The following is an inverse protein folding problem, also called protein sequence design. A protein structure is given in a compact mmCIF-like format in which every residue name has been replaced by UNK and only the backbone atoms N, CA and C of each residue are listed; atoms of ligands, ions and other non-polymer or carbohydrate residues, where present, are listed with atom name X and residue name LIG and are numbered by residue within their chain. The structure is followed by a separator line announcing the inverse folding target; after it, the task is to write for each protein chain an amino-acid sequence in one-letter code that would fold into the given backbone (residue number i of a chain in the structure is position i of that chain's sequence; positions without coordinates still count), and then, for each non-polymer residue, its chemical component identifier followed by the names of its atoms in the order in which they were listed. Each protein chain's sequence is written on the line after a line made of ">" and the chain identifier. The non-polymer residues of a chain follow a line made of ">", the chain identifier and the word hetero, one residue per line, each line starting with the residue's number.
data_IF_340226034151
#
_entry.id   IF_340226034151
#
_cell.length_a   1.000
_cell.length_b   1.000
_cell.length_c   1.000
_cell.angle_alpha   90.00
_cell.angle_beta   90.00
_cell.angle_gamma   90.00
#
_symmetry.space_group_name_H-M   'P 1'
#
loop_
_entity.id
_entity.type
_entity.pdbx_description
1 polymer ?
#
# COMPACT_ATOMS: atom_id res chain seq x y z
N UNK A 1 -11.71 -48.78 5.75
CA UNK A 1 -11.69 -47.84 5.12
C UNK A 1 -11.17 -45.81 5.57
N UNK A 2 -12.31 -45.51 6.34
CA UNK A 2 -12.13 -44.20 7.04
C UNK A 2 -10.78 -43.56 8.18
N UNK A 3 -10.83 -45.11 8.70
CA UNK A 3 -9.59 -45.51 9.89
C UNK A 3 -8.44 -45.35 8.82
N UNK A 4 -8.21 -46.27 7.77
CA UNK A 4 -7.46 -46.57 6.92
C UNK A 4 -6.50 -45.03 6.50
N UNK A 5 -7.45 -44.36 6.08
CA UNK A 5 -7.32 -42.63 5.75
C UNK A 5 -6.80 -41.85 6.74
N UNK A 6 -7.43 -42.00 7.90
CA UNK A 6 -6.81 -41.06 9.32
C UNK A 6 -5.25 -41.25 9.32
N UNK A 7 -5.65 -43.14 9.46
CA UNK A 7 -4.04 -43.80 9.81
C UNK A 7 -2.73 -42.76 9.04
N UNK A 8 -3.00 -43.14 7.69
CA UNK A 8 -2.28 -42.69 6.94
C UNK A 8 -1.74 -41.11 6.38
N UNK A 9 -3.03 -40.13 7.04
CA UNK A 9 -3.15 -38.88 7.08
C UNK A 9 -1.88 -38.51 8.22
N UNK A 10 -2.25 -39.07 9.52
CA UNK A 10 -1.49 -39.33 10.51
C UNK A 10 0.23 -39.40 10.22
N UNK A 11 0.16 -40.43 9.75
CA UNK A 11 1.34 -40.70 9.69
C UNK A 11 2.68 -39.72 8.44
N UNK A 12 1.64 -39.57 7.27
CA UNK A 12 2.06 -38.73 6.42
C UNK A 12 2.40 -37.23 6.99
N UNK A 13 1.40 -36.28 7.86
CA UNK A 13 1.89 -35.57 8.57
C UNK A 13 2.79 -35.40 9.14
N UNK A 14 3.21 -36.53 10.26
CA UNK A 14 4.51 -36.33 11.36
C UNK A 14 5.58 -36.48 10.37
N UNK A 15 5.49 -37.32 9.64
CA UNK A 15 6.71 -37.08 8.65
C UNK A 15 6.71 -36.07 7.70
N UNK A 16 6.32 -35.09 7.50
CA UNK A 16 6.37 -33.87 7.22
C UNK A 16 6.90 -32.54 8.25
N UNK A 17 5.95 -32.65 8.89
CA UNK A 17 6.50 -31.88 10.20
C UNK A 17 8.12 -32.22 10.67
N UNK A 18 8.02 -33.51 10.24
CA UNK A 18 9.54 -34.15 11.28
C UNK A 18 10.81 -33.25 9.66
N UNK A 19 10.36 -32.89 8.65
CA UNK A 19 11.39 -32.44 7.70
C UNK A 19 11.70 -30.78 8.09
N UNK A 20 13.01 -30.19 8.50
CA UNK A 20 13.03 -29.02 9.31
C UNK A 20 12.67 -28.17 7.19
N UNK A 21 13.45 -28.71 6.24
CA UNK A 21 13.16 -28.21 5.38
C UNK A 21 11.37 -27.49 5.20
N UNK A 22 10.56 -28.60 4.91
CA UNK A 22 9.04 -28.42 5.06
C UNK A 22 8.34 -27.21 5.92
N UNK A 23 8.86 -27.47 7.46
CA UNK A 23 8.74 -26.48 8.34
C UNK A 23 9.30 -25.37 7.69
N UNK A 24 10.36 -24.49 7.91
CA UNK A 24 10.82 -23.76 7.28
C UNK A 24 10.44 -23.19 5.91
N UNK A 25 9.97 -23.90 4.97
CA UNK A 25 9.23 -23.54 3.53
C UNK A 25 7.82 -22.82 3.96
N UNK A 26 7.01 -23.76 4.99
CA UNK A 26 5.82 -23.43 4.81
C UNK A 26 5.44 -22.95 6.11
N UNK A 27 6.26 -22.42 7.37
CA UNK A 27 5.73 -21.49 8.41
C UNK A 27 6.89 -20.53 7.94
N UNK A 28 7.51 -20.62 7.93
CA UNK A 28 8.83 -19.12 8.12
C UNK A 28 9.12 -18.48 7.03
N UNK A 29 9.49 -18.84 5.91
CA UNK A 29 8.90 -18.40 4.73
C UNK A 29 8.52 -16.97 4.17
N UNK A 30 6.71 -17.80 4.50
CA UNK A 30 5.66 -16.96 4.38
C UNK A 30 5.72 -15.98 4.95
N UNK A 31 6.14 -16.19 6.68
CA UNK A 31 6.00 -14.84 7.20
C UNK A 31 7.32 -13.90 6.90
N UNK A 32 8.35 -13.80 6.68
CA UNK A 32 9.58 -13.59 6.01
C UNK A 32 9.11 -12.75 5.04
N UNK A 33 8.49 -13.59 3.83
CA UNK A 33 7.57 -12.50 2.69
C UNK A 33 6.96 -11.42 2.87
N UNK A 34 5.20 -12.34 3.70
CA UNK A 34 5.24 -10.75 4.18
C UNK A 34 5.12 -9.60 5.19
N UNK A 35 6.71 -10.22 5.59
CA UNK A 35 7.11 -8.88 6.52
C UNK A 35 7.72 -7.88 5.15
N UNK A 36 8.61 -8.77 3.78
CA UNK A 36 9.21 -8.09 3.29
C UNK A 36 8.52 -7.12 2.35
N UNK A 37 7.01 -8.09 1.83
CA UNK A 37 6.01 -7.42 0.44
C UNK A 37 5.31 -6.33 1.39
N UNK A 38 4.99 -6.84 2.57
CA UNK A 38 4.17 -5.34 3.25
C UNK A 38 4.90 -4.36 3.02
N UNK A 39 6.30 -4.19 3.71
CA UNK A 39 7.20 -3.24 3.62
C UNK A 39 7.31 -2.47 2.71
N UNK A 40 7.56 -3.17 1.47
CA UNK A 40 7.74 -2.48 0.22
C UNK A 40 6.46 -1.79 -0.86
N UNK A 41 5.28 -2.59 -0.59
CA UNK A 41 4.28 -2.48 -0.85
C UNK A 41 3.30 -1.34 -0.23
N UNK A 42 4.31 -0.73 0.86
CA UNK A 42 3.84 0.50 1.43
C UNK A 42 4.11 0.32 2.68
N UNK A 43 3.86 -0.62 3.58
CA UNK A 43 4.09 -1.31 4.83
C UNK A 43 2.60 -1.13 5.36
N UNK A 44 2.33 -0.69 6.92
CA UNK A 44 1.10 -0.77 7.36
C UNK A 44 0.74 0.95 7.02
N UNK A 45 0.57 1.23 5.97
CA UNK A 45 0.50 2.79 5.48
C UNK A 45 -0.61 3.20 6.18
N UNK A 46 -0.64 4.20 7.04
CA UNK A 46 -1.82 4.58 7.51
C UNK A 46 -2.24 5.60 6.61
N UNK A 47 -3.20 5.71 5.82
CA UNK A 47 -3.84 6.31 5.28
C UNK A 47 -4.53 7.49 5.56
N UNK A 48 -3.97 7.94 7.04
CA UNK A 48 -4.86 9.16 7.43
C UNK A 48 -3.49 9.69 8.02
N UNK A 49 -2.60 9.23 8.20
CA UNK A 49 -1.18 10.38 8.16
C UNK A 49 -1.05 11.16 7.32
N UNK A 50 -0.22 11.86 7.31
CA UNK A 50 -0.11 13.59 7.02
C UNK A 50 1.38 13.08 5.66
N UNK A 51 1.38 12.90 4.43
CA UNK A 51 2.55 12.57 3.82
C UNK A 51 3.66 13.63 4.63
N UNK A 52 4.85 13.51 4.82
CA UNK A 52 5.64 14.61 4.57
C UNK A 52 6.45 15.16 3.61
N UNK A 53 6.38 16.68 3.57
CA UNK A 53 6.98 17.39 2.46
C UNK A 53 7.52 18.23 3.10
N UNK A 54 8.83 18.46 2.64
CA UNK A 54 9.67 19.75 2.78
C UNK A 54 9.30 21.26 1.69
N UNK A 55 9.65 22.27 2.25
CA UNK A 55 9.44 23.30 1.56
C UNK A 55 10.81 24.39 2.01
N UNK A 56 10.92 24.29 0.86
CA UNK A 56 12.43 25.33 0.27
C UNK A 56 11.57 26.58 -0.45
N UNK A 57 11.85 27.71 0.87
CA UNK A 57 11.23 28.75 0.53
C UNK A 57 12.68 29.79 0.56
N UNK A 58 12.64 30.70 -0.27
CA UNK A 58 13.78 32.31 0.14
C UNK A 58 12.69 33.05 0.66
N UNK A 59 13.87 33.50 1.64
CA UNK A 59 13.55 34.69 2.81
C UNK A 59 12.47 35.85 1.48
N UNK A 60 12.78 35.87 0.70
CA UNK A 60 12.37 36.74 -0.62
C UNK A 60 10.86 36.06 -0.67
N UNK A 61 10.61 34.83 -0.67
CA UNK A 61 8.67 34.52 -0.67
C UNK A 61 7.68 34.92 -0.74
N UNK A 62 7.93 35.91 0.20
CA UNK A 62 7.03 36.53 1.34
C UNK A 62 5.35 35.96 1.59
N UNK A 63 4.20 36.01 1.73
CA UNK A 63 3.06 35.50 2.52
C UNK A 63 2.87 34.67 2.09
N UNK A 64 2.84 34.74 0.59
CA UNK A 64 1.90 34.00 -0.31
C UNK A 64 2.66 32.73 -0.29
N UNK A 65 3.71 32.40 -0.01
CA UNK A 65 4.72 30.70 0.46
C UNK A 65 3.99 30.25 1.42
N UNK A 66 3.82 31.07 2.74
CA UNK A 66 2.95 30.90 3.86
C UNK A 66 1.75 30.14 3.90
N UNK A 67 1.09 30.67 3.01
CA UNK A 67 -0.18 30.25 2.98
C UNK A 67 -0.87 29.12 2.47
N UNK A 68 0.36 28.97 0.87
CA UNK A 68 0.77 27.78 0.38
C UNK A 68 0.97 27.14 1.18
N UNK A 69 2.08 27.17 2.10
CA UNK A 69 1.95 25.93 3.10
C UNK A 69 1.07 25.21 4.13
N UNK A 70 0.25 26.27 4.48
CA UNK A 70 -1.07 26.15 5.33
C UNK A 70 -2.32 25.35 4.35
N UNK A 71 -2.05 25.55 3.05
CA UNK A 71 -3.30 24.71 2.04
C UNK A 71 -2.17 23.18 1.75
N UNK A 72 -1.17 23.18 2.14
CA UNK A 72 -0.44 21.91 1.44
C UNK A 72 -1.12 20.98 2.91
N UNK A 73 -1.02 21.58 4.33
CA UNK A 73 -1.18 21.20 5.38
C UNK A 73 -3.32 20.62 5.19
N UNK A 74 -3.63 21.60 5.04
CA UNK A 74 -5.38 20.94 4.86
C UNK A 74 -5.61 19.77 3.69
N UNK A 75 -4.32 19.79 2.37
CA UNK A 75 -4.36 18.55 1.88
C UNK A 75 -3.13 17.46 1.98
N UNK A 76 -3.66 16.92 3.49
CA UNK A 76 -2.94 15.77 4.06
C UNK A 76 -1.40 15.90 4.10
N UNK A 77 -0.98 16.91 3.47
CA UNK A 77 0.49 17.12 4.19
C UNK A 77 1.33 17.45 5.51
N UNK A 78 2.33 16.90 5.74
CA UNK A 78 3.14 17.77 6.65
C UNK A 78 4.45 18.27 6.60
N UNK A 79 4.66 19.30 6.78
CA UNK A 79 5.34 20.30 6.72
C UNK A 79 6.69 19.72 7.90
N UNK A 80 8.04 19.73 6.76
CA UNK A 80 9.30 18.79 7.47
C UNK A 80 10.23 20.00 7.23
N UNK A 81 11.01 20.38 8.29
CA UNK A 81 12.14 21.08 7.75
C UNK A 81 13.41 20.71 7.49
N UNK A 82 13.43 19.85 6.18
CA UNK A 82 14.47 19.59 6.17
C UNK A 82 14.71 19.56 4.69
N UNK A 83 16.19 19.75 4.58
CA UNK A 83 16.57 20.66 3.24
C UNK A 83 16.75 18.55 2.91
N UNK A 84 16.82 18.67 1.05
CA UNK A 84 16.40 17.64 0.15
C UNK A 84 15.77 16.43 0.93
N UNK A 85 14.70 16.36 1.01
CA UNK A 85 13.39 15.70 1.69
C UNK A 85 13.16 14.75 0.25
N UNK A 86 12.78 13.56 0.40
CA UNK A 86 12.48 13.00 -1.08
C UNK A 86 11.29 13.30 -1.76
N UNK A 87 10.56 14.10 -0.67
CA UNK A 87 9.33 14.92 -1.26
C UNK A 87 9.29 16.64 -1.10
N UNK A 88 9.73 17.38 -2.19
CA UNK A 88 10.07 18.60 -1.91
C UNK A 88 9.70 19.85 -2.84
N UNK A 89 9.00 20.66 -2.08
CA UNK A 89 8.13 22.02 -2.97
C UNK A 89 9.55 22.67 -3.01
N UNK A 90 9.70 23.32 -4.26
CA UNK A 90 10.79 24.82 -4.34
C UNK A 90 10.13 26.17 -4.73
N UNK A 91 9.89 27.03 -3.82
CA UNK A 91 9.35 28.28 -4.31
C UNK A 91 10.35 29.35 -4.77
N UNK A 92 9.92 29.86 -6.11
CA UNK A 92 11.04 30.37 -6.58
C UNK A 92 11.34 31.88 -5.54
N UNK A 93 11.90 32.79 -5.51
CA UNK A 93 12.52 34.14 -4.99
C UNK A 93 11.35 35.33 -5.60
N UNK A 94 10.78 35.55 -4.64
CA UNK A 94 10.20 36.85 -4.90
C UNK A 94 8.49 36.52 -5.43
N UNK A 95 8.44 35.06 -5.23
CA UNK A 95 6.74 34.45 -5.29
C UNK A 95 5.62 35.25 -5.41
N UNK A 96 5.66 36.00 -3.52
CA UNK A 96 4.63 36.64 -3.46
C UNK A 96 4.52 37.66 -4.98
N UNK A 97 5.70 38.52 -4.63
CA UNK A 97 5.38 39.90 -5.23
C UNK A 97 5.07 39.59 -6.93
N UNK A 98 5.84 38.22 -7.84
CA UNK A 98 5.51 37.99 -9.14
C UNK A 98 3.76 37.64 -9.01
N UNK A 99 3.03 36.78 -8.06
CA UNK A 99 1.77 36.75 -8.57
C UNK A 99 1.23 38.01 -8.24
N UNK A 100 1.21 38.82 -7.03
CA UNK A 100 0.64 39.84 -7.03
C UNK A 100 0.42 40.92 -8.50
N UNK A 101 1.59 40.96 -9.40
CA UNK A 101 1.80 41.93 -10.26
C UNK A 101 1.50 40.59 -11.56
N UNK A 102 0.64 40.04 -11.49
CA UNK A 102 0.03 38.94 -12.45
C UNK A 102 0.83 38.46 -13.45
N UNK A 103 2.47 38.17 -12.74
CA UNK A 103 3.07 37.22 -13.17
C UNK A 103 2.72 35.62 -12.97
N UNK A 104 3.41 34.41 -13.46
CA UNK A 104 3.05 33.17 -13.05
C UNK A 104 4.50 32.76 -12.87
N UNK A 105 4.29 33.08 -11.50
CA UNK A 105 5.86 31.97 -10.87
C UNK A 105 5.36 30.56 -10.51
N UNK A 106 6.65 29.45 -10.93
CA UNK A 106 6.92 28.65 -11.27
C UNK A 106 6.55 27.74 -10.25
N UNK A 107 5.91 27.21 -9.54
CA UNK A 107 6.38 26.23 -8.20
C UNK A 107 6.94 24.49 -8.50
N UNK A 108 7.71 24.18 -7.95
CA UNK A 108 8.54 23.15 -8.56
C UNK A 108 8.47 21.70 -7.65
N UNK A 109 7.41 21.18 -7.49
CA UNK A 109 7.34 19.92 -7.22
C UNK A 109 8.51 18.36 -7.35
N UNK A 110 9.23 18.31 -6.74
CA UNK A 110 10.30 17.33 -6.40
C UNK A 110 10.26 16.57 -5.61
N UNK A 111 9.85 15.41 -6.40
CA UNK A 111 10.47 13.54 -5.83
C UNK A 111 11.27 12.91 -6.46
N UNK A 112 11.70 12.36 -5.49
CA UNK A 112 13.05 11.33 -5.71
C UNK A 112 12.19 10.14 -5.29
N UNK A 113 12.37 8.99 -6.60
CA UNK A 113 12.07 8.13 -6.34
C UNK A 113 10.87 7.46 -6.76
N UNK A 114 10.62 6.31 -7.58
CA UNK A 114 9.23 5.86 -8.46
C UNK A 114 8.05 5.17 -7.56
N UNK A 115 7.10 5.84 -6.98
CA UNK A 115 6.27 5.25 -6.11
C UNK A 115 4.39 5.15 -6.43
N UNK A 116 3.89 4.22 -6.52
CA UNK A 116 2.62 3.84 -7.18
C UNK A 116 1.60 5.30 -6.98
N UNK A 117 2.01 6.23 -5.67
CA UNK A 117 1.07 7.02 -5.46
C UNK A 117 1.34 8.71 -6.33
N UNK A 118 2.42 8.48 -6.75
CA UNK A 118 3.16 9.95 -7.41
C UNK A 118 1.74 10.69 -7.74
N UNK A 119 1.01 10.39 -9.04
CA UNK A 119 0.08 11.14 -9.60
C UNK A 119 -0.91 11.56 -8.51
N UNK A 120 -1.16 10.94 -7.32
CA UNK A 120 -1.71 11.46 -6.49
C UNK A 120 -1.17 12.90 -5.55
N UNK A 121 -0.21 12.28 -5.30
CA UNK A 121 0.67 13.46 -4.44
C UNK A 121 0.79 14.41 -5.17
N UNK A 122 0.76 14.36 -6.92
CA UNK A 122 0.74 15.53 -7.65
C UNK A 122 -0.70 16.49 -7.67
N UNK A 123 -1.45 15.31 -7.53
CA UNK A 123 -3.12 16.00 -8.08
C UNK A 123 -3.20 16.68 -6.45
N UNK A 124 -2.55 16.63 -5.33
CA UNK A 124 -3.05 17.13 -4.19
C UNK A 124 -2.16 18.36 -4.32
N UNK A 125 -0.78 18.60 -4.51
CA UNK A 125 -0.40 19.57 -4.48
C UNK A 125 -0.67 20.67 -5.68
N UNK A 126 -1.34 20.02 -6.79
CA UNK A 126 -2.09 21.04 -7.69
C UNK A 126 -3.46 21.42 -7.11
N UNK A 127 -3.99 20.69 -6.91
CA UNK A 127 -4.77 21.20 -5.98
C UNK A 127 -4.77 22.52 -4.39
N UNK A 128 -3.70 22.62 -4.04
CA UNK A 128 -3.53 23.20 -2.84
C UNK A 128 -2.84 24.71 -4.13
N UNK A 129 -2.06 24.43 -4.95
CA UNK A 129 -1.30 25.98 -5.50
C UNK A 129 -2.21 26.44 -6.44
N UNK A 130 -3.57 25.76 -6.95
CA UNK A 130 -4.85 26.34 -8.06
C UNK A 130 -5.82 27.12 -6.94
N UNK A 131 -6.36 26.57 -5.65
CA UNK A 131 -6.44 26.64 -5.00
C UNK A 131 -6.18 28.09 -4.27
N UNK A 132 -4.47 28.30 -4.26
CA UNK A 132 -4.34 29.60 -3.69
C UNK A 132 -4.22 30.50 -5.07
N UNK A 133 -4.32 30.45 -6.40
CA UNK A 133 -4.31 31.02 -7.42
C UNK A 133 -6.07 31.63 -7.35
N UNK A 134 -6.67 30.43 -7.24
CA UNK A 134 -7.87 30.88 -7.13
C UNK A 134 -8.70 32.34 -6.37
N UNK A 135 -7.96 31.98 -4.88
CA UNK A 135 -8.35 33.00 -3.95
C UNK A 135 -7.61 34.52 -4.25
N UNK A 136 -5.95 34.48 -4.82
CA UNK A 136 -5.54 35.57 -5.15
C UNK A 136 -6.23 36.57 -5.95
N UNK A 137 -6.72 35.35 -7.28
CA UNK A 137 -7.88 36.05 -8.48
C UNK A 137 -9.18 36.50 -7.75
N UNK A 138 -9.67 35.94 -6.99
CA UNK A 138 -10.78 36.54 -6.03
C UNK A 138 -10.68 37.52 -5.68
N UNK A 139 -10.00 37.96 -4.42
CA UNK A 139 -9.56 38.97 -3.84
C UNK A 139 -9.38 40.06 -4.92
N UNK A 140 -8.65 39.84 -5.77
CA UNK A 140 -8.41 40.87 -6.88
C UNK A 140 -9.13 41.25 -7.64
N UNK A 141 -10.45 40.28 -8.05
CA UNK A 141 -11.75 40.84 -8.52
C UNK A 141 -12.55 41.29 -7.64
N UNK A 142 -12.77 41.54 -6.67
CA UNK A 142 -12.95 42.13 -5.20
C UNK A 142 -12.56 43.80 -5.30
N UNK A 143 -11.44 43.79 -5.38
CA UNK A 143 -11.05 44.97 -5.35
C UNK A 143 -9.88 44.98 -3.98
N UNK A 144 -9.85 43.80 -3.37
CA UNK A 144 -9.38 43.85 -2.03
C UNK A 144 -7.85 43.34 -2.52
N UNK A 145 -6.67 44.62 -1.69
CA UNK A 145 -5.63 43.57 -1.96
C UNK A 145 -5.04 42.59 -1.02
N UNK A 146 -4.46 40.96 -1.92
CA UNK A 146 -4.00 40.38 -1.09
C UNK A 146 -2.84 40.32 0.54
N UNK A 147 -3.84 39.87 1.13
CA UNK A 147 -3.17 39.66 2.37
C UNK A 147 -3.29 38.98 3.29
N UNK A 148 -2.61 38.28 4.82
CA UNK A 148 -3.01 37.22 5.43
C UNK A 148 -4.46 37.46 6.04
N UNK A 149 -4.40 38.56 6.43
CA UNK A 149 -6.16 39.13 6.74
C UNK A 149 -7.27 38.56 5.99
N UNK A 150 -6.64 39.00 4.67
CA UNK A 150 -7.74 38.85 3.87
C UNK A 150 -8.18 37.49 3.44
N UNK A 151 -7.07 36.62 3.05
CA UNK A 151 -7.49 35.37 3.34
C UNK A 151 -8.43 34.52 4.01
N UNK A 152 -8.00 35.20 5.29
CA UNK A 152 -8.64 35.03 6.48
C UNK A 152 -9.90 34.82 6.66
N UNK A 153 -10.04 36.19 5.94
CA UNK A 153 -11.51 36.61 5.96
C UNK A 153 -12.27 35.48 4.86
N UNK A 154 -11.55 35.60 3.44
CA UNK A 154 -12.22 34.86 2.48
C UNK A 154 -12.57 33.28 3.19
N UNK A 155 -11.49 32.98 3.81
CA UNK A 155 -11.96 31.62 4.12
C UNK A 155 -12.97 31.11 4.75
N UNK A 156 -13.63 32.41 5.91
CA UNK A 156 -14.56 32.34 6.42
C UNK A 156 -16.36 32.30 5.84
N UNK A 157 -16.19 33.04 4.67
CA UNK A 157 -17.26 33.18 3.78
C UNK A 157 -17.94 32.04 3.32
N UNK A 158 -19.25 32.18 3.53
CA UNK A 158 -20.10 30.52 2.81
C UNK A 158 -19.43 30.54 1.66
N UNK A 159 -19.09 29.03 1.33
CA UNK A 159 -19.41 28.57 0.14
C UNK A 159 -20.13 28.68 -0.76
N UNK A 160 -19.81 29.70 -2.18
CA UNK A 160 -20.95 29.60 -2.65
C UNK A 160 -21.43 28.16 -3.65
N UNK A 161 -20.25 27.13 -3.91
CA UNK A 161 -20.93 26.25 -4.50
C UNK A 161 -20.10 24.98 -3.04
N UNK A 162 -21.09 24.36 -2.81
CA UNK A 162 -20.89 23.03 -2.38
C UNK A 162 -20.93 22.11 -2.92
N UNK A 163 -20.03 21.36 -2.73
CA UNK A 163 -20.05 20.11 -3.56
C UNK A 163 -20.40 18.69 -2.58
N UNK A 164 -21.68 18.55 -2.45
CA UNK A 164 -22.08 17.26 -2.09
C UNK A 164 -21.52 15.61 -2.60
N UNK A 165 -20.89 15.51 -2.16
CA UNK A 165 -20.54 14.24 -2.73
C UNK A 165 -21.06 12.91 -1.41
N UNK A 166 -21.81 11.97 -2.74
CA UNK A 166 -22.32 11.36 -2.29
C UNK A 166 -21.76 9.92 -2.80
N UNK A 167 -21.72 8.83 -1.84
CA UNK A 167 -20.98 7.36 -2.27
C UNK A 167 -22.09 6.96 -2.74
N UNK A 168 -21.79 6.75 -4.23
CA UNK A 168 -22.93 5.80 -4.87
C UNK A 168 -22.67 4.65 -4.70
N UNK A 169 -22.45 3.72 -3.70
CA UNK A 169 -22.19 2.66 -3.34
C UNK A 169 -21.31 2.27 -2.50
N UNK A 170 -20.95 1.34 -2.07
CA UNK A 170 -19.83 1.00 -1.07
C UNK A 170 -18.92 0.72 -2.04
N UNK A 171 -17.81 1.96 -2.07
CA UNK A 171 -16.51 2.19 -2.17
C UNK A 171 -15.51 1.19 -1.08
N UNK A 172 -15.58 0.28 -1.35
CA UNK A 172 -14.43 -0.68 -0.54
C UNK A 172 -13.47 0.41 -1.31
N UNK A 173 -12.31 1.00 0.22
CA UNK A 173 -11.27 1.45 -0.29
C UNK A 173 -10.39 0.18 -0.33
N UNK A 174 -9.56 0.50 -2.01
CA UNK A 174 -8.76 -0.75 -1.96
C UNK A 174 -7.26 -0.47 -1.04
N UNK A 175 -7.44 -1.85 -0.58
CA UNK A 175 -6.81 -2.45 0.50
C UNK A 175 -5.10 -1.79 0.30
N UNK A 176 -4.68 -1.61 0.85
CA UNK A 176 -2.81 -1.24 0.60
C UNK A 176 -2.04 -1.85 1.29
N UNK A 177 -0.96 -2.17 1.22
CA UNK A 177 0.24 -2.33 2.10
C UNK A 177 -0.03 -3.96 2.30
N UNK A 178 0.03 -4.27 3.28
CA UNK A 178 -0.14 -5.56 4.19
C UNK A 178 -1.81 -6.03 3.75
N UNK A 179 -2.99 -5.13 3.82
CA UNK A 179 -3.90 -5.60 3.92
C UNK A 179 -4.69 -6.28 2.38
N UNK A 180 -3.51 -6.00 1.80
CA UNK A 180 -3.45 -6.35 -0.16
C UNK A 180 -2.90 -7.40 -0.38
N UNK A 181 -1.62 -7.43 0.47
CA UNK A 181 -0.89 -8.44 0.46
C UNK A 181 -0.46 -9.78 0.76
N UNK A 182 -1.85 -9.34 2.05
CA UNK A 182 -1.56 -10.94 2.72
C UNK A 182 -1.98 -12.07 2.21
N UNK A 183 -3.80 -11.42 1.84
CA UNK A 183 -4.43 -12.39 1.16
C UNK A 183 -4.10 -13.32 -0.10
N UNK A 184 -3.40 -12.22 -0.75
CA UNK A 184 -2.59 -12.62 -2.13
C UNK A 184 -1.52 -13.80 -1.60
N UNK A 185 -0.87 -13.37 -0.93
CA UNK A 185 0.12 -14.05 -0.29
C UNK A 185 -0.04 -15.38 0.32
N UNK A 186 -1.31 -15.39 0.91
CA UNK A 186 -1.75 -16.68 1.87
C UNK A 186 -2.47 -17.68 0.53
N UNK A 187 -3.21 -17.48 -0.32
CA UNK A 187 -3.34 -17.69 -1.48
C UNK A 187 -2.12 -18.30 -2.19
N UNK A 188 -1.09 -17.94 -2.75
CA UNK A 188 -0.20 -17.99 -3.24
C UNK A 188 1.07 -19.43 -2.60
N UNK A 189 0.96 -18.75 -1.54
CA UNK A 189 1.89 -20.05 -0.86
C UNK A 189 1.46 -20.74 -0.56
N UNK A 190 -0.28 -20.85 -0.03
CA UNK A 190 -0.85 -22.71 0.00
C UNK A 190 -0.94 -23.15 -1.34
N UNK A 191 -1.05 -22.71 -2.19
CA UNK A 191 -0.99 -23.16 -3.55
C UNK A 191 0.46 -23.50 -3.94
N UNK A 192 1.53 -23.11 -3.92
CA UNK A 192 3.08 -23.68 -3.43
C UNK A 192 3.59 -24.93 -2.83
N UNK A 193 2.80 -24.87 -1.68
CA UNK A 193 3.13 -25.73 -0.55
C UNK A 193 2.13 -27.22 -0.91
N UNK A 194 1.00 -27.02 -1.30
CA UNK A 194 0.40 -28.30 -2.10
C UNK A 194 1.03 -28.46 -3.33
N UNK A 195 1.40 -27.68 -4.38
CA UNK A 195 1.42 -28.34 -5.69
C UNK A 195 2.98 -28.95 -5.51
N UNK A 196 3.57 -28.24 -4.87
CA UNK A 196 5.78 -28.10 -4.96
C UNK A 196 6.04 -29.56 -4.19
N UNK A 197 5.64 -29.23 -2.58
CA UNK A 197 5.48 -30.51 -1.74
C UNK A 197 4.62 -31.91 -1.83
N UNK A 198 3.46 -31.45 -2.73
CA UNK A 198 2.89 -32.58 -3.02
C UNK A 198 3.31 -33.17 -4.47
N UNK A 199 3.53 -32.43 -5.26
CA UNK A 199 3.94 -32.86 -6.77
C UNK A 199 6.23 -33.76 -6.50
N UNK A 200 6.83 -33.12 -5.69
CA UNK A 200 8.14 -33.71 -5.28
C UNK A 200 7.89 -34.83 -4.69
N UNK A 201 7.36 -35.26 -3.46
CA UNK A 201 6.88 -36.26 -2.71
C UNK A 201 6.30 -37.21 -3.60
N UNK A 202 4.90 -36.89 -3.82
CA UNK A 202 4.94 -38.22 -5.41
C UNK A 202 5.90 -38.81 -6.34
N UNK A 203 6.19 -37.70 -6.72
CA UNK A 203 7.64 -38.38 -7.21
C UNK A 203 8.64 -39.49 -6.43
N UNK A 204 9.12 -38.68 -5.38
CA UNK A 204 9.98 -39.45 -4.47
C UNK A 204 9.55 -40.53 -4.34
N UNK A 205 8.25 -40.49 -3.86
CA UNK A 205 7.55 -42.05 -3.77
C UNK A 205 7.64 -42.90 -4.77
N UNK A 206 7.12 -42.83 -6.05
CA UNK A 206 7.20 -43.56 -7.28
C UNK A 206 8.48 -44.12 -7.84
N UNK A 207 9.28 -43.46 -7.34
CA UNK A 207 11.31 -43.67 -7.27
C UNK A 207 11.56 -44.87 -6.06
N UNK A 208 11.06 -44.34 -5.15
CA UNK A 208 11.25 -45.60 -4.40
C UNK A 208 9.99 -46.65 -4.11
N UNK A 209 9.53 -46.64 -4.88
CA UNK A 209 8.50 -47.98 -5.04
C UNK A 209 7.36 -48.02 -4.04
N UNK A 210 7.65 -47.19 -3.14
CA UNK A 210 6.28 -47.26 -2.02
C UNK A 210 4.77 -46.83 -2.66
N UNK A 211 5.04 -46.50 -3.67
CA UNK A 211 3.43 -46.23 -4.03
C UNK A 211 3.03 -47.87 -4.78
N UNK A 212 4.50 -48.59 -5.44
CA UNK A 212 3.72 -50.16 -5.69
C UNK A 212 3.52 -51.26 -4.65
N UNK A 213 3.97 -50.79 -3.55
CA UNK A 213 4.15 -51.51 -1.88
C UNK A 213 2.63 -51.20 -2.32
N UNK A 214 2.11 -49.69 -1.71
CA UNK A 214 0.45 -49.75 -1.14
C UNK A 214 -0.39 -50.00 -2.17
N UNK A 215 0.08 -50.27 -3.73
CA UNK A 215 -0.76 -50.77 -4.36
C UNK A 215 -0.62 -52.01 -4.46
N UNK A 216 0.08 -52.95 -3.56
CA UNK A 216 0.08 -54.43 -3.22
C UNK A 216 -0.57 -54.86 -2.08
N UNK A 217 -1.21 -53.93 -1.26
CA UNK A 217 -1.73 -53.65 0.15
C UNK A 217 -3.13 -54.07 0.14
N UNK A 218 -3.66 -54.56 0.64
CA UNK A 218 -5.56 -54.33 0.49
C UNK A 218 -5.93 -53.32 1.51
N UNK A 219 -5.41 -52.23 0.54
CA UNK A 219 -5.97 -50.91 0.66
C UNK A 219 -6.37 -50.42 -0.71
N UNK A 220 -7.49 -49.51 -0.71
CA UNK A 220 -8.37 -49.22 -1.92
C UNK A 220 -7.71 -48.22 -2.15
N UNK A 221 -7.30 -47.68 -3.58
CA UNK A 221 -6.11 -46.56 -4.21
C UNK A 221 -6.85 -45.49 -4.01
N UNK A 222 -8.32 -45.60 -3.96
CA UNK A 222 -8.87 -44.19 -3.52
C UNK A 222 -8.61 -43.38 -2.27
N UNK A 223 -8.56 -44.69 -1.12
CA UNK A 223 -8.12 -44.73 0.70
C UNK A 223 -6.74 -43.91 0.16
N UNK A 224 -5.36 -44.28 -0.55
CA UNK A 224 -4.51 -43.90 -0.93
C UNK A 224 -4.34 -42.02 -0.97
N UNK A 225 -4.78 -42.25 -2.18
CA UNK A 225 -5.37 -40.62 -2.79
C UNK A 225 -5.59 -39.60 -1.82
N UNK A 226 -6.93 -40.21 -1.01
CA UNK A 226 -7.40 -38.92 -0.25
C UNK A 226 -6.58 -39.07 1.26
N UNK A 227 -5.79 -39.91 1.75
CA UNK A 227 -5.12 -39.80 2.82
C UNK A 227 -3.68 -38.69 2.56
N UNK A 228 -3.12 -38.95 0.92
CA UNK A 228 -2.65 -38.13 0.62
C UNK A 228 -2.50 -36.72 0.31
N UNK A 229 -4.36 -36.35 0.05
CA UNK A 229 -4.48 -35.36 -0.59
C UNK A 229 -4.96 -34.80 1.26
N UNK A 230 -5.43 -35.92 1.89
CA UNK A 230 -5.61 -34.91 3.36
C UNK A 230 -4.72 -34.55 4.17
N UNK A 231 -3.55 -35.15 4.41
CA UNK A 231 -2.39 -35.16 4.86
C UNK A 231 -2.42 -33.71 4.63
N UNK A 232 -2.08 -33.04 3.57
CA UNK A 232 -1.64 -31.45 2.81
C UNK A 232 -2.67 -30.97 3.11
N UNK A 233 -4.06 -30.99 3.18
CA UNK A 233 -4.48 -29.58 3.52
C UNK A 233 -5.23 -29.73 5.41
N UNK A 234 -4.51 -30.95 5.74
CA UNK A 234 -4.05 -30.68 7.10
C UNK A 234 -3.24 -29.73 7.45
N UNK A 235 -2.46 -29.92 6.65
CA UNK A 235 -0.62 -29.06 7.02
C UNK A 235 -1.41 -27.41 6.95
N UNK A 236 -1.86 -27.34 5.72
CA UNK A 236 -2.04 -26.15 5.04
C UNK A 236 -3.06 -25.77 5.94
N UNK A 237 -4.31 -26.21 7.22
CA UNK A 237 -4.60 -25.94 8.45
C UNK A 237 -4.00 -25.82 9.41
N UNK A 238 -3.05 -25.62 10.22
CA UNK A 238 -1.60 -25.95 10.95
C UNK A 238 -1.22 -24.32 10.88
#
# INVERSE_FOLDING_TARGET
>A
MLRDVLFLISRDLSHLLRRRETLLWTFVMPVIFFYFIGNVAGGFGRLDEPDPIAIVKPADAGFLADELATRLERHNFRIVQQQNFFRTIRIPPGFTASALAGGTPKVEFIRYGTGINTDYEQTRVSRAVNALAGDVATLKGQGIAPSPDAFARLAQQPKRIAVHVTSAGRRKVAPIGFEQAVPGMLVMFTMLVLLNVGGVTLVAERRQGILRRLASSPISRGSVVLAKWGARVSLGFV
#
